data_IF_106154780031
#
_entry.id   IF_106154780031
#
_cell.length_a   1.000
_cell.length_b   1.000
_cell.length_c   1.000
_cell.angle_alpha   90.00
_cell.angle_beta   90.00
_cell.angle_gamma   90.00
#
_symmetry.space_group_name_H-M   'P 1'
#
loop_
_entity.id
_entity.type
_entity.pdbx_description
1 polymer ?
#
# COMPACT_ATOMS: atom_id res chain seq x y z
N UNK A 1 17.04 -17.71 21.23
CA UNK A 1 18.14 -17.39 21.54
C UNK A 1 18.00 -16.13 21.09
N UNK A 2 18.72 -15.49 22.43
CA UNK A 2 18.14 -13.70 22.87
C UNK A 2 18.85 -12.85 21.43
N UNK A 3 18.37 -11.75 21.22
CA UNK A 3 18.91 -10.68 20.66
C UNK A 3 20.56 -10.34 21.08
N UNK A 4 21.43 -9.71 20.31
CA UNK A 4 22.77 -9.22 20.56
C UNK A 4 21.96 -8.00 21.12
N UNK A 5 22.93 -7.33 22.19
CA UNK A 5 22.19 -5.85 23.35
C UNK A 5 21.75 -4.78 22.79
N UNK A 6 22.94 -4.75 21.21
CA UNK A 6 22.66 -3.55 20.55
C UNK A 6 21.51 -3.43 19.84
N UNK A 7 20.82 -4.44 19.15
CA UNK A 7 19.95 -4.65 18.76
C UNK A 7 18.46 -4.84 19.86
N UNK A 8 18.70 -5.41 20.67
CA UNK A 8 18.05 -4.56 21.98
C UNK A 8 17.37 -3.00 21.96
N UNK A 9 18.52 -2.60 22.22
CA UNK A 9 18.59 -1.08 22.34
C UNK A 9 18.10 -0.32 21.24
N UNK A 10 18.57 -0.24 20.06
CA UNK A 10 17.78 -0.44 18.72
C UNK A 10 15.95 -0.30 18.85
N UNK A 11 15.97 -1.71 19.20
CA UNK A 11 14.31 -1.68 19.61
C UNK A 11 13.37 -0.64 20.65
N UNK A 12 13.75 -1.06 21.84
CA UNK A 12 13.68 -0.07 22.61
C UNK A 12 13.27 1.57 22.04
N UNK A 13 14.43 2.10 21.58
CA UNK A 13 14.54 3.32 20.92
C UNK A 13 13.14 3.58 19.88
N UNK A 14 13.11 2.52 19.09
CA UNK A 14 12.30 2.98 18.06
C UNK A 14 10.72 2.58 19.25
N UNK A 15 10.67 1.28 19.68
CA UNK A 15 9.33 1.40 20.70
C UNK A 15 8.76 2.99 21.04
N UNK A 16 9.93 3.77 22.19
CA UNK A 16 9.98 4.63 22.41
C UNK A 16 9.42 5.48 22.04
N UNK A 17 9.70 5.83 20.40
CA UNK A 17 9.32 6.76 19.37
C UNK A 17 8.22 6.66 18.95
N UNK A 18 7.75 5.09 18.84
CA UNK A 18 6.44 4.78 17.73
C UNK A 18 5.26 5.22 18.96
N UNK A 19 5.61 5.07 20.08
CA UNK A 19 4.48 5.02 21.17
C UNK A 19 4.16 6.87 21.77
N UNK A 20 4.94 8.06 21.17
CA UNK A 20 4.85 9.00 21.32
C UNK A 20 3.98 9.88 20.40
N UNK A 21 3.91 9.05 18.92
CA UNK A 21 3.39 9.56 18.23
C UNK A 21 1.71 8.96 18.07
N UNK A 22 0.62 10.28 17.34
CA UNK A 22 -0.47 10.29 17.21
C UNK A 22 -0.62 9.08 15.72
N UNK A 23 0.45 9.67 14.87
CA UNK A 23 0.06 9.53 13.79
C UNK A 23 1.25 9.05 13.52
N UNK A 24 1.42 7.67 12.80
CA UNK A 24 2.38 7.19 11.98
C UNK A 24 2.20 7.44 10.34
N UNK A 25 3.58 7.27 9.53
CA UNK A 25 3.31 7.84 7.88
C UNK A 25 4.32 6.43 7.51
N UNK A 26 4.06 5.47 6.42
CA UNK A 26 4.71 5.25 5.91
C UNK A 26 4.42 4.43 4.79
N UNK A 27 4.99 3.73 4.10
CA UNK A 27 4.79 2.82 2.55
C UNK A 27 3.86 1.83 3.19
N UNK A 28 2.93 0.83 2.74
CA UNK A 28 2.70 -0.49 3.59
C UNK A 28 3.33 -1.32 3.71
N UNK A 29 4.80 -1.30 3.37
CA UNK A 29 5.54 -2.59 3.60
C UNK A 29 6.08 -2.20 4.94
N UNK A 30 6.72 -0.53 5.24
CA UNK A 30 7.08 -0.23 6.39
C UNK A 30 6.05 -0.24 8.13
N UNK A 31 4.30 0.03 7.32
CA UNK A 31 3.48 -0.33 7.97
C UNK A 31 3.19 -1.60 8.89
N UNK A 32 3.61 -2.26 7.86
CA UNK A 32 3.81 -4.01 8.13
C UNK A 32 4.44 -4.25 9.23
N UNK A 33 5.97 -3.74 8.99
CA UNK A 33 6.98 -4.08 9.81
C UNK A 33 6.72 -3.48 11.32
N UNK A 34 5.95 -1.89 10.80
CA UNK A 34 5.63 -1.58 12.46
C UNK A 34 4.50 -2.58 13.07
N UNK A 35 4.09 -3.03 13.06
CA UNK A 35 3.15 -3.97 13.61
C UNK A 35 3.46 -5.39 14.04
N UNK A 36 4.17 -5.99 13.42
CA UNK A 36 4.98 -6.98 13.43
C UNK A 36 5.75 -6.88 14.42
N UNK A 37 6.81 -5.55 15.02
CA UNK A 37 7.49 -4.99 15.99
C UNK A 37 6.16 -4.77 17.06
N UNK A 38 5.38 -4.19 16.74
CA UNK A 38 4.25 -3.95 17.66
C UNK A 38 3.71 -5.16 18.51
N UNK A 39 3.14 -5.92 17.65
CA UNK A 39 2.54 -6.88 18.21
C UNK A 39 3.41 -8.45 18.73
N UNK A 40 4.44 -8.25 18.02
CA UNK A 40 5.31 -9.59 18.77
C UNK A 40 6.59 -9.33 19.21
N UNK A 41 7.19 -8.45 19.54
CA UNK A 41 8.80 -7.76 19.66
C UNK A 41 8.77 -7.01 20.66
N UNK A 42 8.10 -6.22 21.05
CA UNK A 42 7.86 -5.06 22.26
C UNK A 42 7.51 -5.92 23.15
N UNK A 43 8.65 -6.83 23.59
CA UNK A 43 8.74 -7.29 24.90
C UNK A 43 8.12 -6.36 25.72
N UNK A 44 7.29 -6.24 26.63
CA UNK A 44 7.28 -5.07 27.95
C UNK A 44 8.63 -5.63 29.19
N UNK A 45 9.69 -5.34 28.76
CA UNK A 45 10.49 -5.24 30.00
C UNK A 45 9.81 -3.17 30.73
N UNK A 46 9.38 -2.79 29.58
CA UNK A 46 8.29 -1.31 29.99
C UNK A 46 7.07 -2.18 29.73
N UNK A 47 6.35 -1.97 31.66
CA UNK A 47 5.00 -1.81 31.27
C UNK A 47 4.83 -0.47 31.53
N UNK A 48 5.09 0.49 30.48
CA UNK A 48 4.30 1.90 30.40
C UNK A 48 4.22 1.93 29.63
N UNK A 49 4.22 1.56 28.43
CA UNK A 49 2.72 1.62 26.99
C UNK A 49 2.23 0.59 26.15
N UNK A 50 1.26 0.35 26.30
CA UNK A 50 0.29 -0.67 26.00
C UNK A 50 0.14 -0.86 24.39
N UNK A 51 0.68 -1.96 23.67
CA UNK A 51 0.46 -1.96 21.91
C UNK A 51 0.28 -0.84 21.21
N UNK A 52 1.07 0.06 20.28
CA UNK A 52 0.23 0.74 19.56
C UNK A 52 -0.50 0.28 18.34
N UNK A 53 -1.88 0.77 18.86
CA UNK A 53 -2.54 0.10 17.59
C UNK A 53 -3.85 1.45 17.01
N UNK A 54 -3.60 1.37 15.97
CA UNK A 54 -4.61 2.57 14.79
C UNK A 54 -5.90 2.49 15.04
N UNK A 55 -6.66 3.28 15.16
CA UNK A 55 -8.16 3.54 14.89
C UNK A 55 -8.61 3.36 14.01
N UNK A 56 -7.50 4.17 12.99
CA UNK A 56 -7.54 4.37 11.52
C UNK A 56 -6.67 4.38 10.66
N UNK A 57 -6.45 3.61 9.68
CA UNK A 57 -5.27 3.52 8.64
C UNK A 57 -5.88 4.34 7.65
N UNK A 58 -5.41 5.01 6.96
CA UNK A 58 -5.57 5.76 5.37
C UNK A 58 -4.13 5.34 4.55
N UNK A 59 -4.69 4.78 3.55
CA UNK A 59 -3.66 4.52 2.26
C UNK A 59 -3.92 5.62 1.01
N UNK A 60 -3.44 5.83 0.65
CA UNK A 60 -3.31 7.11 -0.38
C UNK A 60 -2.86 5.94 -1.69
N UNK A 61 -3.02 6.81 -2.72
CA UNK A 61 -2.53 6.09 -4.04
C UNK A 61 -2.46 4.70 -4.11
N UNK A 62 -3.98 4.22 -3.71
CA UNK A 62 -4.18 2.84 -3.41
C UNK A 62 -4.75 2.22 -5.51
N UNK A 63 -4.60 3.38 -6.19
CA UNK A 63 -4.76 2.74 -7.69
C UNK A 63 -3.87 2.18 -8.20
N UNK A 64 -2.21 2.42 -7.42
CA UNK A 64 -1.38 1.98 -7.51
C UNK A 64 -0.45 1.05 -6.91
N UNK A 65 -1.51 0.34 -5.91
CA UNK A 65 -1.04 -0.53 -4.49
C UNK A 65 -1.62 -1.66 -5.39
N UNK A 66 -0.98 -2.70 -5.82
CA UNK A 66 -1.79 -4.31 -6.35
C UNK A 66 -2.04 -4.74 -5.10
N UNK A 67 -3.54 -5.35 -5.25
CA UNK A 67 -3.74 -6.09 -4.24
C UNK A 67 -3.15 -7.05 -3.34
N UNK A 68 -2.99 -8.11 -3.62
CA UNK A 68 -1.23 -8.63 -2.66
C UNK A 68 -0.92 -7.71 -1.75
N UNK A 69 -0.62 -6.67 -1.94
CA UNK A 69 0.23 -5.79 -0.87
C UNK A 69 -0.67 -5.03 -0.39
N UNK A 70 -2.13 -4.67 -0.19
CA UNK A 70 -2.91 -4.47 0.38
C UNK A 70 -3.35 -5.15 1.75
N UNK A 71 -3.22 -6.25 1.12
CA UNK A 71 -3.44 -7.32 2.60
C UNK A 71 -2.56 -7.09 4.04
N UNK A 72 -1.55 -6.71 3.51
CA UNK A 72 -0.50 -6.40 4.41
C UNK A 72 -0.83 -5.57 5.38
N UNK A 73 -1.75 -4.33 5.26
CA UNK A 73 -2.45 -3.47 5.92
C UNK A 73 -3.52 -4.02 7.10
N UNK A 74 -3.92 -4.65 6.23
CA UNK A 74 -5.29 -5.17 6.59
C UNK A 74 -5.06 -6.06 7.90
N UNK A 75 -4.28 -6.90 7.68
CA UNK A 75 -3.44 -8.22 8.40
C UNK A 75 -2.81 -7.82 10.10
N UNK A 76 -2.19 -6.61 9.77
CA UNK A 76 -1.37 -5.77 10.72
C UNK A 76 -2.28 -5.07 11.48
N UNK A 77 -3.45 -4.71 10.93
CA UNK A 77 -3.94 -3.82 11.94
C UNK A 77 -5.48 -3.87 11.71
N UNK A 78 -6.30 -5.18 11.85
CA UNK A 78 -7.38 -6.33 11.47
C UNK A 78 -8.68 -4.77 12.45
N UNK A 79 -8.38 -4.71 13.75
CA UNK A 79 -9.47 -3.59 14.53
C UNK A 79 -9.57 -2.11 13.70
N UNK A 80 -8.72 -1.88 12.57
CA UNK A 80 -8.50 -0.60 12.48
C UNK A 80 -9.92 -0.38 11.40
N UNK A 81 -10.43 0.67 11.55
CA UNK A 81 -11.17 1.18 10.47
C UNK A 81 -10.27 1.77 9.32
N UNK A 82 -10.19 1.35 8.12
CA UNK A 82 -9.74 1.44 6.83
C UNK A 82 -9.89 2.40 6.01
N UNK A 83 -9.36 3.11 5.28
CA UNK A 83 -9.79 4.56 4.53
C UNK A 83 -8.60 4.05 3.48
N UNK A 84 -9.26 4.42 1.89
CA UNK A 84 -8.51 4.29 1.05
C UNK A 84 -9.25 5.23 0.06
N UNK A 85 -7.86 5.87 -0.61
CA UNK A 85 -7.67 7.14 -1.54
C UNK A 85 -7.37 6.80 -2.38
N UNK A 86 -7.47 7.08 -3.68
CA UNK A 86 -6.78 6.36 -5.16
C UNK A 86 -7.68 6.70 -6.20
N UNK A 87 -7.11 6.65 -7.73
CA UNK A 87 -7.47 6.72 -8.44
C UNK A 87 -7.10 6.09 -9.64
N UNK A 88 -8.01 4.97 -10.32
CA UNK A 88 -7.45 3.80 -11.42
C UNK A 88 -7.19 4.51 -12.67
N UNK A 89 -7.57 5.44 -12.99
CA UNK A 89 -7.18 6.39 -14.29
C UNK A 89 -6.18 6.76 -14.53
N UNK A 90 -4.94 6.57 -13.01
CA UNK A 90 -3.72 7.27 -13.10
C UNK A 90 -2.84 6.01 -13.17
N UNK A 91 -1.59 5.96 -12.57
CA UNK A 91 -0.46 4.77 -12.96
C UNK A 91 -1.24 3.42 -12.18
N UNK A 92 -1.09 2.55 -13.50
CA UNK A 92 -1.63 0.88 -12.78
C UNK A 92 -0.42 0.55 -11.89
N UNK A 93 -0.59 -0.93 -11.13
CA UNK A 93 0.72 -1.43 -10.39
C UNK A 93 1.58 -2.71 -11.40
N UNK A 94 2.51 -1.81 -11.44
CA UNK A 94 3.23 -2.41 -12.18
C UNK A 94 4.73 -3.44 -11.30
N UNK A 95 3.95 -4.53 -11.72
CA UNK A 95 5.50 -6.22 -10.90
C UNK A 95 6.51 -6.04 -11.67
N UNK A 96 7.59 -6.04 -11.11
CA UNK A 96 8.54 -6.69 -12.01
C UNK A 96 8.92 -7.07 -12.77
N UNK A 97 7.94 -8.54 -12.07
CA UNK A 97 7.68 -9.86 -13.22
C UNK A 97 6.62 -9.80 -14.55
N UNK A 98 5.63 -8.68 -13.91
CA UNK A 98 5.17 -8.70 -15.51
C UNK A 98 6.39 -7.59 -16.69
N UNK A 99 6.56 -6.32 -15.85
CA UNK A 99 7.68 -5.87 -17.16
C UNK A 99 8.14 -6.91 -17.53
N UNK A 100 9.10 -7.73 -16.95
CA UNK A 100 9.93 -8.69 -17.91
C UNK A 100 9.20 -9.53 -18.80
N UNK A 101 8.03 -10.62 -18.43
CA UNK A 101 7.21 -11.11 -19.38
C UNK A 101 6.87 -10.18 -20.39
N UNK A 102 6.78 -8.78 -20.34
CA UNK A 102 6.31 -8.15 -21.38
C UNK A 102 7.48 -7.42 -22.12
N UNK A 103 8.49 -7.53 -21.56
CA UNK A 103 10.36 -7.33 -22.08
C UNK A 103 10.20 -8.80 -23.15
N UNK A 104 10.18 -9.67 -22.34
CA UNK A 104 10.97 -10.91 -23.01
C UNK A 104 9.77 -11.23 -24.36
N UNK A 105 8.42 -10.79 -24.22
CA UNK A 105 7.59 -11.48 -24.95
C UNK A 105 7.78 -10.09 -26.44
N UNK A 106 8.66 -9.03 -26.55
CA UNK A 106 9.15 -8.85 -27.36
C UNK A 106 10.41 -9.23 -28.10
N UNK A 107 11.08 -9.64 -27.36
CA UNK A 107 12.01 -10.45 -27.39
C UNK A 107 12.20 -11.66 -28.29
N UNK A 108 13.72 -11.62 -29.47
CA UNK A 108 13.85 -12.69 -30.62
C UNK A 108 13.45 -14.14 -30.05
N UNK A 109 14.00 -14.70 -28.62
CA UNK A 109 14.07 -16.16 -28.40
C UNK A 109 13.35 -15.82 -26.82
N UNK A 110 11.93 -16.30 -26.78
CA UNK A 110 11.48 -16.62 -25.43
C UNK A 110 12.02 -18.25 -24.61
N UNK A 111 12.80 -17.65 -23.66
CA UNK A 111 13.07 -18.66 -22.95
C UNK A 111 11.79 -19.43 -21.44
N UNK A 112 11.66 -20.06 -21.80
CA UNK A 112 10.92 -20.62 -20.63
C UNK A 112 11.09 -20.69 -19.48
N UNK A 113 10.50 -19.53 -18.71
CA UNK A 113 10.66 -18.98 -17.63
C UNK A 113 9.61 -19.12 -16.36
N UNK A 114 9.74 -19.15 -15.06
CA UNK A 114 8.26 -19.75 -14.06
C UNK A 114 7.33 -18.82 -14.77
N UNK A 115 5.90 -19.25 -15.15
CA UNK A 115 4.86 -18.59 -15.51
C UNK A 115 4.06 -18.72 -13.73
N UNK A 116 4.35 -17.57 -13.08
CA UNK A 116 3.23 -17.38 -12.70
C UNK A 116 1.59 -17.38 -12.50
N UNK A 117 0.86 -17.89 -11.96
CA UNK A 117 -0.67 -18.69 -12.52
C UNK A 117 -1.52 -17.17 -12.21
N UNK A 118 -0.83 -16.69 -11.35
CA UNK A 118 -1.70 -15.24 -10.73
C UNK A 118 -1.67 -14.10 -12.44
N UNK A 119 -0.96 -14.54 -13.17
CA UNK A 119 -1.28 -13.33 -14.77
C UNK A 119 -1.06 -12.13 -13.93
N UNK A 120 -1.86 -11.58 -14.96
CA UNK A 120 -2.97 -10.12 -14.94
C UNK A 120 -3.42 -9.60 -13.30
N UNK A 121 -3.87 -10.45 -13.10
CA UNK A 121 -4.47 -10.39 -11.80
C UNK A 121 -3.61 -9.39 -11.09
N UNK A 122 -1.92 -10.18 -10.93
CA UNK A 122 -1.37 -9.26 -10.13
C UNK A 122 -1.00 -7.67 -10.72
N UNK A 123 -1.55 -6.95 -11.83
CA UNK A 123 -1.87 -5.65 -11.85
C UNK A 123 -2.92 -4.96 -11.50
N UNK A 124 -4.23 -5.51 -11.00
CA UNK A 124 -5.40 -5.06 -10.62
C UNK A 124 -4.58 -5.07 -9.44
N UNK A 125 -5.17 -3.16 -9.16
CA UNK A 125 -5.76 -2.63 -7.36
C UNK A 125 -6.61 -2.90 -6.94
N UNK A 126 -6.72 -2.44 -5.64
CA UNK A 126 -7.87 -3.16 -4.62
C UNK A 126 -8.88 -1.99 -4.85
N UNK A 127 -8.32 -0.73 -5.54
CA UNK A 127 -9.11 0.70 -5.38
C UNK A 127 -10.14 0.27 -6.95
N UNK A 128 -9.38 -0.81 -7.70
CA UNK A 128 -10.19 -1.31 -9.01
C UNK A 128 -11.17 -2.21 -8.91
N UNK A 129 -11.16 -2.84 -7.79
CA UNK A 129 -12.60 -3.68 -7.07
C UNK A 129 -13.09 -3.31 -6.06
N UNK A 130 -12.86 -2.30 -5.83
CA UNK A 130 -13.74 -1.54 -4.77
C UNK A 130 -14.63 -0.31 -5.86
N UNK A 131 -13.56 -0.01 -6.98
CA UNK A 131 -15.01 0.48 -8.04
C UNK A 131 -16.06 -0.12 -8.87
N UNK A 132 -15.68 -2.18 -8.86
CA UNK A 132 -16.36 -2.85 -9.46
C UNK A 132 -17.59 -3.34 -8.59
N UNK A 133 -17.24 -3.23 -7.21
CA UNK A 133 -18.02 -3.34 -6.23
C UNK A 133 -19.14 -2.72 -5.79
N UNK A 134 -19.07 -1.33 -6.96
CA UNK A 134 -19.20 -0.09 -6.26
C UNK A 134 -20.01 0.33 -4.55
N UNK A 135 -18.46 0.37 -4.33
CA UNK A 135 -18.45 0.46 -2.85
C UNK A 135 -17.40 1.78 -2.78
N UNK A 136 -17.92 2.85 -3.73
CA UNK A 136 -16.79 4.19 -3.89
C UNK A 136 -17.48 5.52 -2.78
N UNK A 137 -17.19 5.48 -1.90
CA UNK A 137 -17.84 6.72 -0.82
C UNK A 137 -17.97 8.33 -1.21
N UNK A 138 -17.04 8.30 -2.33
CA UNK A 138 -17.07 9.83 -3.08
C UNK A 138 -15.89 9.88 -3.86
N UNK A 139 -16.42 11.43 -5.06
CA UNK A 139 -15.60 11.20 -5.75
C UNK A 139 -15.32 12.74 -5.44
N UNK A 140 -13.55 12.88 -5.40
CA UNK A 140 -13.33 14.25 -5.60
C UNK A 140 -13.01 14.92 -7.40
N UNK A 141 -14.45 15.94 -7.76
CA UNK A 141 -14.29 16.19 -9.32
C UNK A 141 -13.36 17.87 -9.37
N UNK A 142 -12.72 18.27 -8.17
CA UNK A 142 -12.45 19.78 -8.07
C UNK A 142 -11.22 19.68 -8.26
N UNK A 143 -10.46 19.76 -9.88
CA UNK A 143 -9.11 19.59 -9.79
C UNK A 143 -8.57 21.17 -9.62
N UNK A 144 -7.61 21.43 -8.59
CA UNK A 144 -7.00 23.12 -7.92
C UNK A 144 -5.56 22.81 -8.46
N UNK A 145 -5.07 22.16 -9.14
CA UNK A 145 -3.28 21.76 -9.67
C UNK A 145 -3.22 22.42 -10.91
N UNK A 146 -3.77 21.93 -11.97
CA UNK A 146 -4.13 22.38 -13.60
C UNK A 146 -5.26 23.29 -13.57
N UNK A 147 -4.99 24.11 -14.70
CA UNK A 147 -5.98 24.63 -15.49
C UNK A 147 -6.09 25.22 -16.45
N UNK A 148 -7.28 25.36 -17.37
CA UNK A 148 -7.14 25.47 -19.04
C UNK A 148 -6.88 24.47 -20.00
N UNK A 149 -6.50 24.56 -20.53
CA UNK A 149 -5.81 22.84 -21.82
C UNK A 149 -5.61 22.02 -21.17
N UNK A 150 -4.78 22.09 -20.23
CA UNK A 150 -3.98 20.90 -19.83
C UNK A 150 -4.74 19.76 -18.81
N UNK A 151 -5.74 20.63 -18.33
CA UNK A 151 -7.12 20.13 -17.26
C UNK A 151 -8.09 19.76 -18.11
N UNK A 152 -8.31 19.95 -19.31
CA UNK A 152 -9.33 19.77 -20.37
C UNK A 152 -8.69 18.51 -20.91
N UNK A 153 -7.52 18.29 -21.55
CA UNK A 153 -6.59 17.23 -21.77
C UNK A 153 -7.00 15.78 -21.21
N UNK A 154 -6.50 15.99 -20.05
CA UNK A 154 -6.61 15.32 -19.19
C UNK A 154 -8.23 14.66 -18.70
N UNK A 155 -8.95 15.53 -18.24
CA UNK A 155 -9.74 15.31 -18.08
C UNK A 155 -10.95 14.68 -19.28
N UNK A 156 -10.84 14.76 -20.20
CA UNK A 156 -10.94 13.93 -21.60
C UNK A 156 -10.25 12.56 -21.85
N UNK A 157 -9.15 12.54 -21.59
CA UNK A 157 -8.22 11.57 -22.02
C UNK A 157 -8.61 10.03 -20.89
N UNK A 158 -8.72 10.59 -19.39
CA UNK A 158 -8.54 10.26 -18.60
C UNK A 158 -9.93 10.20 -17.40
N UNK A 159 -11.08 10.41 -18.04
CA UNK A 159 -12.59 10.50 -17.63
C UNK A 159 -13.08 10.62 -18.36
N UNK A 160 -13.45 10.17 -19.40
CA UNK A 160 -14.41 9.78 -20.70
C UNK A 160 -16.00 10.11 -20.06
N UNK A 161 -16.52 11.10 -20.83
CA UNK A 161 -17.87 11.36 -20.09
C UNK A 161 -18.61 10.24 -20.24
N UNK A 162 -19.24 9.30 -19.50
CA UNK A 162 -20.23 8.47 -19.66
C UNK A 162 -21.57 9.23 -19.73
#
# INVERSE_FOLDING_TARGET
MGLPAWEEGCFEAISHAVFKFDILVGAPFGVGQIGEYSLARIKPSCKLYPPWKPSLVVVDETGRIPEVRWWITVSVFPDAVILIIGDTGQSKPTPSSVRQLTDQAHGRNPKPEWKCVFGYKRTLSIFKRVEACDQILGHLSNDRRNRGDIANWAREESWPRS
#
